data_IF_736029548309
#
_entry.id   IF_736029548309
#
_cell.length_a   1.000
_cell.length_b   1.000
_cell.length_c   1.000
_cell.angle_alpha   90.00
_cell.angle_beta   90.00
_cell.angle_gamma   90.00
#
_symmetry.space_group_name_H-M   'P 1'
#
loop_
_entity.id
_entity.type
_entity.pdbx_description
1 polymer ?
#
# COMPACT_ATOMS: atom_id res chain seq x y z
N UNK A 1 21.80 -7.43 18.84
CA UNK A 1 21.32 -8.63 18.73
C UNK A 1 21.83 -9.62 17.74
N UNK A 2 21.90 -10.80 18.19
CA UNK A 2 21.63 -11.68 17.12
C UNK A 2 20.90 -12.58 17.06
N UNK A 3 20.17 -13.42 15.78
CA UNK A 3 19.20 -13.70 15.92
C UNK A 3 18.73 -14.79 14.92
N UNK A 4 18.82 -15.85 15.06
CA UNK A 4 19.26 -16.82 13.87
C UNK A 4 18.07 -17.13 13.14
N UNK A 5 16.81 -17.09 13.73
CA UNK A 5 15.33 -17.50 13.50
C UNK A 5 14.32 -16.26 13.75
N UNK A 6 13.50 -15.70 12.44
CA UNK A 6 13.48 -14.40 12.75
C UNK A 6 11.56 -14.67 12.55
N UNK A 7 10.79 -14.16 13.09
CA UNK A 7 9.38 -13.52 12.65
C UNK A 7 9.31 -12.82 12.67
N UNK A 8 8.42 -12.30 11.13
CA UNK A 8 7.82 -11.34 10.97
C UNK A 8 6.33 -11.48 11.06
N UNK A 9 6.09 -10.17 12.11
CA UNK A 9 4.06 -10.25 12.21
C UNK A 9 3.55 -9.13 11.50
N UNK A 10 3.20 -9.45 10.46
CA UNK A 10 2.39 -7.71 9.83
C UNK A 10 0.84 -8.76 9.15
N UNK A 11 0.23 -7.84 9.59
CA UNK A 11 -1.34 -8.20 8.19
C UNK A 11 -1.40 -7.16 7.84
N UNK A 12 -2.21 -7.29 6.89
CA UNK A 12 -3.35 -6.02 6.46
C UNK A 12 -3.50 -6.54 4.93
N UNK A 13 -3.65 -4.94 4.04
CA UNK A 13 -3.86 -5.38 2.06
C UNK A 13 -2.92 -5.35 1.66
N UNK A 14 -2.76 -4.56 0.65
CA UNK A 14 -1.69 -4.37 -0.74
C UNK A 14 -1.14 -3.56 0.14
N UNK A 15 -2.10 -2.19 0.52
CA UNK A 15 -1.58 -0.55 0.91
C UNK A 15 0.03 -1.03 2.11
N UNK A 16 -1.03 -1.89 3.59
CA UNK A 16 -0.37 -2.35 4.09
C UNK A 16 0.92 -2.80 4.37
N UNK A 17 0.95 -4.00 3.70
CA UNK A 17 2.41 -4.42 2.76
C UNK A 17 3.55 -3.32 2.15
N UNK A 18 2.94 -2.60 1.27
CA UNK A 18 3.96 -2.01 0.93
C UNK A 18 4.81 -0.89 1.66
N UNK A 19 3.70 -0.47 2.37
CA UNK A 19 4.29 0.79 3.45
C UNK A 19 5.13 0.15 4.38
N UNK A 20 4.91 -1.31 4.48
CA UNK A 20 6.22 -1.69 5.40
C UNK A 20 7.96 -2.44 4.83
N UNK A 21 7.39 -2.18 3.38
CA UNK A 21 8.84 -3.12 2.50
C UNK A 21 9.73 -2.28 2.62
N UNK A 22 9.86 -0.48 3.31
CA UNK A 22 11.77 -0.17 3.68
C UNK A 22 11.85 -1.00 4.88
N UNK A 23 10.68 -1.30 6.19
CA UNK A 23 11.03 -1.88 7.60
C UNK A 23 11.37 -3.68 7.03
N UNK A 24 11.04 -4.20 6.24
CA UNK A 24 11.55 -5.44 5.87
C UNK A 24 12.82 -5.49 5.38
N UNK A 25 13.60 -4.55 4.80
CA UNK A 25 14.73 -4.06 3.79
C UNK A 25 15.55 -4.17 4.95
N UNK A 26 15.55 -3.22 6.25
CA UNK A 26 16.15 -2.52 7.15
C UNK A 26 15.84 -4.32 8.04
N UNK A 27 15.53 -4.78 8.38
CA UNK A 27 15.68 -5.87 8.85
C UNK A 27 16.04 -7.10 8.00
N UNK A 28 16.13 -7.49 6.83
CA UNK A 28 17.22 -8.13 6.36
C UNK A 28 18.32 -7.42 5.90
N UNK A 29 18.47 -6.53 5.92
CA UNK A 29 20.34 -6.05 5.95
C UNK A 29 20.50 -6.06 6.90
N UNK A 30 19.78 -5.96 8.29
CA UNK A 30 20.55 -5.85 9.68
C UNK A 30 20.96 -7.41 9.95
N UNK A 31 19.95 -8.38 9.49
CA UNK A 31 20.12 -10.10 9.80
C UNK A 31 20.61 -10.61 8.59
N UNK A 32 21.59 -10.47 7.51
CA UNK A 32 21.61 -11.10 6.47
C UNK A 32 21.41 -13.00 6.64
N UNK A 33 22.17 -13.59 7.67
CA UNK A 33 22.66 -14.29 7.89
C UNK A 33 21.09 -15.40 8.56
N UNK A 34 20.13 -14.63 8.71
CA UNK A 34 18.93 -15.39 9.85
C UNK A 34 17.64 -15.54 8.78
N UNK A 35 17.28 -16.90 9.46
CA UNK A 35 16.16 -17.35 8.18
C UNK A 35 15.20 -16.24 8.93
N UNK A 36 13.86 -15.80 7.99
CA UNK A 36 13.72 -14.64 8.45
C UNK A 36 11.93 -15.04 7.58
N UNK A 37 11.28 -15.55 8.64
CA UNK A 37 9.66 -15.95 8.35
C UNK A 37 8.83 -14.69 7.92
N UNK A 38 7.90 -14.94 7.13
CA UNK A 38 6.71 -13.82 7.50
C UNK A 38 5.19 -14.18 8.18
N UNK A 39 5.01 -13.80 8.96
CA UNK A 39 3.76 -14.24 9.76
C UNK A 39 2.16 -13.31 9.18
N UNK A 40 1.39 -13.60 8.30
CA UNK A 40 0.02 -13.03 8.05
C UNK A 40 -1.06 -13.66 8.10
N UNK A 41 -2.14 -12.95 8.20
CA UNK A 41 -3.38 -13.35 7.76
C UNK A 41 -3.54 -13.45 6.31
N UNK A 42 -4.52 -14.61 5.99
CA UNK A 42 -4.77 -15.01 4.82
C UNK A 42 -6.52 -15.04 4.95
N UNK A 43 -7.35 -14.27 3.57
CA UNK A 43 -8.18 -14.45 3.14
C UNK A 43 -8.78 -15.17 1.84
N UNK A 44 -8.88 -16.82 2.44
CA UNK A 44 -8.96 -17.28 1.01
C UNK A 44 -10.51 -17.02 0.20
N UNK A 45 -11.37 -16.64 1.03
CA UNK A 45 -12.63 -16.33 0.49
C UNK A 45 -12.65 -14.92 -0.53
N UNK A 46 -11.50 -14.20 -0.29
CA UNK A 46 -11.93 -13.43 -0.96
C UNK A 46 -11.12 -12.97 -2.01
N UNK A 47 -11.91 -12.85 -3.16
CA UNK A 47 -11.07 -12.92 -4.62
C UNK A 47 -9.67 -12.14 -4.82
N UNK A 48 -10.27 -10.81 -4.23
CA UNK A 48 -9.52 -9.34 -4.05
C UNK A 48 -8.77 -9.27 -3.12
N UNK A 49 -8.08 -10.42 -2.24
CA UNK A 49 -6.98 -10.25 -1.03
C UNK A 49 -6.15 -10.53 -1.90
N UNK A 50 -5.17 -9.33 -2.40
CA UNK A 50 -3.52 -9.41 -2.65
C UNK A 50 -2.81 -9.87 -0.74
N UNK A 51 -1.76 -11.11 -1.39
CA UNK A 51 -1.35 -11.24 0.27
C UNK A 51 -0.03 -10.47 -0.07
N UNK A 52 1.10 -10.86 1.08
CA UNK A 52 2.09 -9.68 0.92
C UNK A 52 3.08 -10.93 0.05
N UNK A 53 2.30 -12.63 0.09
CA UNK A 53 3.72 -13.59 -0.57
C UNK A 53 3.07 -12.93 -2.18
N UNK A 54 2.28 -12.45 -2.45
CA UNK A 54 2.00 -12.16 -3.70
C UNK A 54 2.99 -11.31 -4.47
N UNK A 55 3.46 -9.92 -3.63
CA UNK A 55 4.01 -8.56 -3.30
C UNK A 55 5.29 -8.93 -3.28
N UNK A 56 5.87 -9.95 -2.42
CA UNK A 56 7.06 -10.26 -2.04
C UNK A 56 7.66 -11.08 -2.38
N UNK A 57 7.44 -12.27 -3.24
CA UNK A 57 7.53 -13.64 -3.18
C UNK A 57 9.28 -13.77 -3.53
N UNK A 58 9.64 -13.36 -4.44
CA UNK A 58 11.10 -13.71 -4.58
C UNK A 58 11.99 -12.40 -4.38
N UNK A 59 11.45 -11.28 -3.19
CA UNK A 59 12.65 -10.23 -2.79
C UNK A 59 13.91 -10.35 -2.36
N UNK A 60 14.24 -11.97 -1.50
CA UNK A 60 14.77 -12.48 -1.04
C UNK A 60 14.42 -11.57 0.76
N UNK A 61 13.67 -11.09 0.67
CA UNK A 61 13.06 -10.16 2.07
C UNK A 61 13.29 -11.16 3.37
N UNK A 62 12.50 -12.61 3.11
CA UNK A 62 11.97 -13.43 3.94
C UNK A 62 11.79 -14.91 2.65
N UNK A 63 12.24 -16.33 3.78
CA UNK A 63 13.03 -17.21 3.46
C UNK A 63 11.69 -18.25 3.29
N UNK A 64 10.45 -17.53 4.30
CA UNK A 64 9.12 -18.34 4.88
C UNK A 64 8.45 -17.73 4.81
N UNK A 65 7.16 -18.26 4.70
CA UNK A 65 5.78 -17.73 4.75
C UNK A 65 4.52 -18.19 5.80
N UNK A 66 4.36 -18.06 6.71
CA UNK A 66 2.96 -18.41 7.26
C UNK A 66 1.82 -18.00 7.44
N UNK A 67 1.14 -18.65 6.43
CA UNK A 67 -0.49 -17.97 7.13
C UNK A 67 -1.40 -18.49 8.00
N UNK A 68 -2.09 -17.73 8.73
CA UNK A 68 -3.53 -18.44 9.38
C UNK A 68 -4.95 -18.01 8.83
N UNK A 69 -5.86 -18.60 9.22
CA UNK A 69 -6.86 -18.18 8.14
C UNK A 69 -7.50 -17.08 9.24
N UNK A 70 -8.60 -15.91 8.55
CA UNK A 70 -8.90 -15.17 9.54
C UNK A 70 -10.60 -15.87 9.95
N UNK A 71 -10.28 -16.56 10.99
CA UNK A 71 -11.02 -17.05 11.60
C UNK A 71 -12.62 -16.55 12.80
N UNK A 72 -13.53 -17.12 12.95
CA UNK A 72 -14.35 -16.16 13.28
C UNK A 72 -14.24 -16.43 14.79
N UNK A 73 -15.01 -15.68 15.77
CA UNK A 73 -14.62 -16.71 17.25
C UNK A 73 -15.85 -17.78 17.14
N UNK A 74 -15.09 -18.83 17.88
CA UNK A 74 -15.61 -19.91 18.55
C UNK A 74 -14.54 -21.33 18.33
N UNK A 75 -15.12 -22.54 18.42
CA UNK A 75 -14.29 -23.22 19.02
C UNK A 75 -13.29 -23.82 18.17
N UNK A 76 -13.51 -23.76 16.38
CA UNK A 76 -12.97 -23.83 15.27
C UNK A 76 -11.63 -22.81 14.93
N UNK A 77 -12.02 -21.76 16.00
CA UNK A 77 -11.23 -20.45 16.25
C UNK A 77 -9.93 -20.53 16.85
N UNK A 78 -10.21 -21.28 18.23
CA UNK A 78 -9.13 -21.61 19.14
C UNK A 78 -8.44 -23.01 18.71
N UNK A 79 -9.18 -24.30 17.76
CA UNK A 79 -8.09 -24.98 17.30
C UNK A 79 -7.14 -24.86 16.22
N UNK A 80 -7.21 -23.43 15.86
CA UNK A 80 -6.52 -23.17 14.26
C UNK A 80 -5.49 -22.16 15.05
N UNK A 81 -5.86 -21.64 16.53
CA UNK A 81 -4.71 -21.13 17.28
C UNK A 81 -3.61 -22.06 17.65
N UNK A 82 -4.15 -22.78 18.49
CA UNK A 82 -3.46 -24.06 19.23
C UNK A 82 -2.68 -24.42 17.89
N UNK A 83 -3.24 -24.86 16.85
CA UNK A 83 -2.36 -25.42 15.42
C UNK A 83 -1.09 -24.22 15.01
N UNK A 84 -1.06 -23.22 15.01
CA UNK A 84 -0.69 -22.14 14.80
C UNK A 84 0.76 -21.99 15.88
N UNK A 85 0.37 -21.93 16.86
CA UNK A 85 1.15 -21.76 17.95
C UNK A 85 2.25 -22.97 17.89
N UNK A 86 1.36 -24.19 17.77
CA UNK A 86 2.48 -25.62 17.93
C UNK A 86 3.60 -25.55 16.96
N UNK A 87 3.04 -25.01 15.54
CA UNK A 87 3.96 -24.43 14.55
C UNK A 87 4.79 -24.29 14.43
N UNK A 88 4.14 -22.73 15.35
CA UNK A 88 5.42 -21.75 15.37
C UNK A 88 6.58 -22.26 16.27
N UNK A 89 6.37 -22.81 17.65
CA UNK A 89 6.98 -23.40 18.65
C UNK A 89 7.78 -24.88 18.00
N UNK A 90 7.21 -25.59 16.81
CA UNK A 90 8.14 -25.88 16.02
C UNK A 90 9.91 -25.93 15.43
N UNK A 91 9.10 -24.24 14.97
CA UNK A 91 10.29 -23.64 13.90
C UNK A 91 11.14 -22.91 14.71
N UNK A 92 10.95 -22.93 15.63
CA UNK A 92 12.13 -22.66 16.95
C UNK A 92 12.34 -20.96 16.85
N UNK A 93 11.52 -19.80 16.70
CA UNK A 93 12.15 -18.72 16.17
C UNK A 93 12.72 -17.94 17.77
N UNK A 94 13.52 -17.32 17.34
CA UNK A 94 14.36 -16.54 18.57
C UNK A 94 13.63 -15.53 18.83
N UNK A 95 12.61 -14.36 17.94
CA UNK A 95 12.34 -13.30 17.90
C UNK A 95 11.37 -13.54 17.35
N UNK A 96 10.17 -12.30 17.55
CA UNK A 96 9.33 -11.42 16.23
C UNK A 96 9.62 -10.24 16.29
N UNK A 97 9.56 -9.97 15.41
CA UNK A 97 9.42 -8.36 15.03
C UNK A 97 8.11 -7.95 14.52
N UNK A 98 7.31 -7.64 16.01
CA UNK A 98 5.72 -6.94 15.67
C UNK A 98 5.61 -5.83 14.60
N UNK A 99 5.55 -5.77 13.98
CA UNK A 99 5.20 -4.76 12.91
C UNK A 99 3.58 -4.38 12.65
N UNK A 100 2.83 -4.67 13.78
CA UNK A 100 1.07 -3.93 12.70
C UNK A 100 0.89 -2.76 13.15
N UNK A 101 -0.45 -2.77 12.68
CA UNK A 101 -0.37 -1.38 12.33
C UNK A 101 -0.85 -0.79 13.67
N UNK A 102 -1.29 1.00 14.19
CA UNK A 102 -1.07 1.31 15.00
C UNK A 102 -2.75 2.04 15.17
N UNK A 103 -3.61 0.99 14.69
CA UNK A 103 -5.18 0.77 15.11
C UNK A 103 -4.76 -0.76 16.15
N UNK A 104 -4.15 -1.28 16.45
CA UNK A 104 -4.68 -2.39 17.39
C UNK A 104 -4.64 -1.74 18.74
N UNK A 105 -5.44 -2.04 19.33
CA UNK A 105 -5.99 -2.00 20.69
C UNK A 105 -4.53 -2.48 22.10
N UNK A 106 -4.47 -1.91 23.16
CA UNK A 106 -3.91 -2.41 24.04
C UNK A 106 -4.05 -3.88 24.71
N UNK A 107 -5.33 -4.31 24.55
CA UNK A 107 -5.64 -5.81 24.78
C UNK A 107 -5.42 -6.43 24.00
N UNK A 108 -5.52 -5.84 22.59
CA UNK A 108 -5.18 -6.94 21.30
C UNK A 108 -4.35 -7.01 21.21
N UNK A 109 -2.95 -6.01 21.81
CA UNK A 109 -1.39 -6.38 21.33
C UNK A 109 -0.99 -6.98 22.93
N UNK A 110 -1.46 -6.94 23.74
CA UNK A 110 -1.77 -8.04 24.87
C UNK A 110 -1.73 -9.49 24.98
N UNK A 111 -2.86 -9.83 24.34
CA UNK A 111 -3.55 -11.05 23.74
C UNK A 111 -2.29 -11.71 22.76
N UNK A 112 -1.91 -10.73 21.80
CA UNK A 112 -0.73 -11.01 20.50
C UNK A 112 0.30 -11.89 21.30
N UNK A 113 0.85 -11.16 22.43
CA UNK A 113 2.30 -10.73 23.05
C UNK A 113 1.86 -12.35 23.83
N UNK A 114 0.99 -12.87 24.15
CA UNK A 114 0.63 -13.86 25.61
C UNK A 114 0.84 -14.85 24.27
N UNK A 115 0.11 -15.19 23.18
CA UNK A 115 -0.06 -16.29 22.31
C UNK A 115 1.68 -16.19 21.99
N UNK A 116 2.14 -15.21 21.17
CA UNK A 116 3.73 -15.81 21.05
C UNK A 116 4.79 -16.07 22.03
N UNK A 117 4.13 -15.86 22.90
CA UNK A 117 4.90 -16.77 24.44
C UNK A 117 4.61 -17.75 24.77
N UNK A 118 3.17 -18.46 24.32
CA UNK A 118 3.18 -19.58 24.66
C UNK A 118 3.11 -20.47 23.53
N UNK A 119 3.81 -19.67 22.28
CA UNK A 119 4.39 -20.35 21.07
C UNK A 119 5.96 -20.49 20.91
N UNK A 120 6.15 -20.17 22.39
CA UNK A 120 7.66 -19.92 22.71
C UNK A 120 8.38 -19.20 22.47
N UNK A 121 8.31 -17.98 22.17
CA UNK A 121 8.81 -16.98 21.74
C UNK A 121 9.17 -16.11 22.98
N UNK A 122 10.07 -15.75 23.66
CA UNK A 122 10.52 -14.57 24.52
C UNK A 122 10.84 -13.07 24.03
N UNK A 123 11.03 -13.14 22.85
CA UNK A 123 11.71 -11.89 22.25
C UNK A 123 10.72 -11.01 21.17
N UNK A 124 10.07 -10.46 21.89
CA UNK A 124 8.74 -9.94 21.25
C UNK A 124 9.20 -8.63 20.62
N UNK A 125 9.46 -7.81 20.14
CA UNK A 125 10.42 -6.65 19.31
C UNK A 125 9.09 -6.07 18.57
N UNK A 126 9.22 -4.36 19.27
CA UNK A 126 8.15 -3.49 18.75
C UNK A 126 6.71 -3.37 19.09
N UNK A 127 6.33 -3.99 20.04
CA UNK A 127 4.96 -4.67 20.97
C UNK A 127 4.46 -3.62 21.47
N UNK A 128 5.32 -3.28 22.43
CA UNK A 128 5.41 -2.03 23.69
C UNK A 128 5.59 -1.08 23.04
N UNK A 129 6.30 -0.43 21.52
CA UNK A 129 6.50 0.46 21.08
C UNK A 129 4.79 0.99 20.36
N UNK A 130 4.38 -0.07 19.47
CA UNK A 130 3.10 0.08 18.82
C UNK A 130 2.13 0.28 20.22
N UNK A 131 2.13 -0.63 20.91
CA UNK A 131 1.10 -0.20 22.23
C UNK A 131 1.29 1.39 23.29
N UNK A 132 2.50 2.19 22.81
CA UNK A 132 2.54 3.17 23.73
C UNK A 132 2.41 4.43 22.48
N UNK A 133 2.82 4.13 21.46
CA UNK A 133 2.05 4.62 19.96
C UNK A 133 0.81 4.60 19.41
N UNK A 134 0.05 3.50 19.65
CA UNK A 134 -1.27 3.37 19.08
C UNK A 134 -1.95 4.70 19.00
N UNK A 135 -3.00 4.83 18.13
CA UNK A 135 -3.58 5.79 17.44
C UNK A 135 -5.36 5.50 18.04
N UNK A 136 -6.09 6.65 18.61
CA UNK A 136 -7.32 5.93 18.92
C UNK A 136 -8.56 6.22 17.92
N UNK A 137 -9.47 5.62 18.67
CA UNK A 137 -10.08 5.32 17.07
C UNK A 137 -11.26 6.67 17.47
N UNK A 138 -11.16 7.26 17.89
CA UNK A 138 -11.89 8.72 17.87
C UNK A 138 -10.91 9.65 17.56
N UNK A 139 -10.82 10.17 16.37
CA UNK A 139 -9.74 11.00 15.71
C UNK A 139 -10.07 12.64 16.77
N UNK A 140 -9.21 13.70 16.93
CA UNK A 140 -9.54 14.75 17.51
C UNK A 140 -9.40 15.85 16.56
N UNK A 141 -10.32 16.65 16.48
CA UNK A 141 -10.43 17.69 15.53
C UNK A 141 -10.16 18.83 15.65
N UNK A 142 -9.55 19.48 15.10
CA UNK A 142 -8.94 19.28 13.44
C UNK A 142 -7.87 18.26 13.35
N UNK A 143 -7.95 17.44 12.61
CA UNK A 143 -7.05 16.50 12.56
C UNK A 143 -5.56 16.50 12.62
N UNK A 144 -4.55 16.34 13.50
CA UNK A 144 -3.33 16.59 12.89
C UNK A 144 -2.47 15.69 12.10
N UNK A 145 -1.57 16.08 11.46
CA UNK A 145 -0.74 15.67 10.86
C UNK A 145 0.03 14.67 11.23
N UNK A 146 0.05 13.38 10.92
CA UNK A 146 1.22 12.29 11.60
C UNK A 146 2.27 11.83 10.65
N UNK A 147 3.29 11.08 11.54
CA UNK A 147 4.40 10.77 10.33
C UNK A 147 3.66 9.88 9.55
N UNK A 148 4.26 9.20 8.25
CA UNK A 148 3.97 7.99 7.41
C UNK A 148 4.38 6.90 8.23
N UNK A 149 3.42 5.82 7.85
CA UNK A 149 3.18 4.75 8.41
C UNK A 149 4.89 3.95 8.34
N UNK A 150 5.23 4.19 6.72
CA UNK A 150 6.43 3.41 6.49
C UNK A 150 7.78 4.28 7.66
N UNK A 151 7.90 5.47 7.66
CA UNK A 151 8.58 6.10 9.03
C UNK A 151 8.56 5.63 10.49
N UNK A 152 7.14 5.41 11.02
CA UNK A 152 6.96 4.99 11.97
C UNK A 152 7.48 3.68 12.49
N UNK A 153 7.21 2.87 10.93
CA UNK A 153 8.14 1.34 11.18
C UNK A 153 9.96 1.59 11.38
N UNK A 154 9.99 2.12 10.24
CA UNK A 154 11.37 2.70 10.48
C UNK A 154 12.25 3.17 12.21
N UNK A 155 11.28 4.28 12.46
CA UNK A 155 11.59 4.57 13.57
C UNK A 155 11.65 3.47 14.84
N UNK A 156 10.40 2.67 15.12
CA UNK A 156 10.07 1.76 15.82
C UNK A 156 11.99 0.74 15.53
N UNK A 157 12.08 1.10 14.42
CA UNK A 157 13.50 -0.46 14.35
C UNK A 157 14.63 0.07 14.84
N UNK A 158 14.67 1.32 14.73
CA UNK A 158 15.87 2.67 14.89
C UNK A 158 15.70 2.71 16.72
N UNK A 159 14.67 2.86 17.79
CA UNK A 159 14.64 3.32 18.70
C UNK A 159 14.71 1.72 19.55
N UNK A 160 14.79 0.61 19.06
CA UNK A 160 14.89 -0.64 19.06
C UNK A 160 16.51 -0.70 19.14
N UNK A 161 17.19 -0.22 18.82
CA UNK A 161 18.20 -0.60 18.17
C UNK A 161 18.87 -1.66 17.54
N UNK A 162 17.91 -1.99 16.08
CA UNK A 162 17.35 -2.53 15.13
C UNK A 162 18.56 -1.97 14.22
N UNK A 163 18.21 -1.32 13.92
CA UNK A 163 18.85 -0.32 12.73
C UNK A 163 19.67 0.92 13.55
N UNK A 164 21.14 0.90 13.75
CA UNK A 164 22.01 1.87 13.89
C UNK A 164 22.69 2.38 12.60
N UNK A 165 22.26 3.26 11.72
CA UNK A 165 22.59 4.03 10.95
C UNK A 165 21.21 5.06 10.43
N UNK A 166 21.74 5.82 9.80
CA UNK A 166 20.98 7.22 9.30
C UNK A 166 20.25 6.84 7.76
N UNK A 167 21.17 5.64 7.78
CA UNK A 167 20.57 4.70 6.21
C UNK A 167 19.14 5.00 6.11
N UNK A 168 18.69 5.47 4.41
CA UNK A 168 17.42 5.47 3.99
C UNK A 168 16.97 4.22 3.54
N UNK A 169 16.18 3.21 3.98
CA UNK A 169 15.71 2.44 3.60
C UNK A 169 14.20 2.82 2.58
N UNK A 170 14.37 2.55 1.24
CA UNK A 170 12.87 2.16 0.19
C UNK A 170 12.41 1.12 -0.26
N UNK A 171 11.05 1.40 -0.50
CA UNK A 171 10.05 -0.17 -0.93
C UNK A 171 10.72 0.20 -2.25
N UNK A 172 11.88 -0.93 -2.09
CA UNK A 172 12.13 -1.94 -3.61
C UNK A 172 11.63 -3.15 -3.54
N UNK A 173 10.59 -3.60 -4.90
CA UNK A 173 10.27 -5.05 -4.51
C UNK A 173 11.06 -5.57 -5.35
N UNK A 174 12.19 -5.30 -6.03
CA UNK A 174 13.01 -6.31 -6.85
C UNK A 174 12.59 -7.19 -7.77
N UNK A 175 12.08 -6.10 -8.51
CA UNK A 175 10.95 -6.34 -10.26
C UNK A 175 11.96 -7.65 -10.89
N UNK A 176 11.67 -8.77 -11.21
CA UNK A 176 12.40 -9.30 -11.88
C UNK A 176 12.39 -9.19 -13.85
N UNK A 177 13.32 -9.14 -14.75
CA UNK A 177 13.75 -8.90 -15.60
C UNK A 177 12.11 -9.75 -16.72
N UNK A 178 11.57 -11.24 -16.39
CA UNK A 178 10.28 -11.46 -16.80
C UNK A 178 9.16 -10.73 -16.56
N UNK A 179 9.22 -9.91 -15.51
CA UNK A 179 7.75 -8.99 -14.67
C UNK A 179 7.86 -8.08 -15.62
N UNK A 180 9.47 -7.25 -15.95
CA UNK A 180 9.73 -5.91 -17.14
C UNK A 180 8.95 -6.75 -18.39
N UNK A 181 9.30 -7.78 -18.87
CA UNK A 181 9.04 -8.53 -19.93
C UNK A 181 7.40 -8.26 -20.14
N UNK A 182 6.47 -8.87 -18.87
CA UNK A 182 5.61 -8.68 -18.76
C UNK A 182 4.31 -7.83 -19.12
N UNK A 183 5.00 -6.78 -18.05
CA UNK A 183 4.63 -5.32 -18.64
C UNK A 183 4.49 -4.65 -20.10
N UNK A 184 5.69 -4.86 -20.51
CA UNK A 184 6.05 -4.63 -22.21
C UNK A 184 5.32 -4.83 -22.85
N UNK A 185 5.42 -6.47 -22.65
CA UNK A 185 3.93 -6.85 -23.36
C UNK A 185 2.76 -6.79 -23.11
N UNK A 186 2.38 -6.21 -22.68
CA UNK A 186 0.60 -5.72 -22.19
C UNK A 186 0.77 -4.77 -22.44
N UNK A 187 1.55 -3.42 -22.56
CA UNK A 187 1.45 -2.61 -22.78
C UNK A 187 1.69 -2.56 -24.85
N UNK A 188 2.31 -3.53 -25.41
CA UNK A 188 2.47 -3.54 -26.73
C UNK A 188 1.19 -3.97 -27.14
N UNK A 189 0.35 -4.82 -26.56
CA UNK A 189 -0.51 -5.90 -26.82
C UNK A 189 -1.68 -4.39 -27.25
N UNK A 190 -1.54 -3.59 -26.08
CA UNK A 190 -3.01 -2.47 -26.06
C UNK A 190 -3.21 -1.58 -26.81
N UNK A 191 -1.88 -1.48 -27.95
CA UNK A 191 -2.05 -0.69 -28.85
C UNK A 191 -1.67 0.75 -28.81
N UNK A 192 -0.18 0.63 -27.28
CA UNK A 192 0.43 1.60 -27.40
C UNK A 192 2.39 1.40 -27.48
N UNK A 193 2.29 0.87 -28.14
CA UNK A 193 3.75 0.29 -28.90
C UNK A 193 3.48 1.46 -30.21
N UNK A 194 4.98 1.54 -29.89
CA UNK A 194 4.96 2.81 -31.26
C UNK A 194 4.46 4.48 -30.70
N UNK A 195 4.01 4.28 -29.19
CA UNK A 195 3.55 5.89 -28.47
C UNK A 195 4.96 6.38 -28.30
N UNK A 196 5.42 7.56 -28.73
CA UNK A 196 6.47 8.16 -28.29
C UNK A 196 6.38 9.11 -27.24
N UNK A 197 4.87 9.04 -26.45
CA UNK A 197 4.67 9.78 -26.07
C UNK A 197 4.80 9.46 -24.23
N UNK A 198 4.44 10.25 -23.51
CA UNK A 198 4.55 9.55 -22.04
C UNK A 198 3.32 8.59 -21.73
N UNK A 199 3.66 7.16 -21.03
CA UNK A 199 2.68 6.94 -20.19
C UNK A 199 2.07 7.29 -18.73
N UNK A 200 0.57 7.59 -18.71
CA UNK A 200 0.19 8.18 -17.26
C UNK A 200 -0.58 6.95 -16.69
N UNK A 201 -0.50 6.64 -16.11
CA UNK A 201 -1.15 5.51 -14.90
C UNK A 201 -2.39 6.00 -13.91
N UNK A 202 -3.50 5.50 -14.65
CA UNK A 202 -4.91 6.05 -13.48
C UNK A 202 -5.33 4.73 -12.75
N UNK A 203 -5.71 5.14 -11.64
CA UNK A 203 -6.00 4.39 -9.96
C UNK A 203 -7.57 4.73 -9.94
N UNK A 204 -8.39 4.98 -10.66
CA UNK A 204 -9.66 5.87 -10.53
C UNK A 204 -10.64 4.86 -9.23
N UNK A 205 -10.04 3.68 -8.81
CA UNK A 205 -10.64 3.02 -7.70
C UNK A 205 -10.33 2.85 -6.47
N UNK A 206 -10.99 2.18 -5.73
CA UNK A 206 -10.87 2.26 -4.18
C UNK A 206 -12.34 0.83 -3.50
N UNK A 207 -11.42 -0.22 -3.00
CA UNK A 207 -12.15 -0.67 -1.58
C UNK A 207 -13.07 -0.25 -1.38
N UNK A 208 -13.21 0.89 -0.91
CA UNK A 208 -13.90 2.25 0.12
C UNK A 208 -14.61 3.59 -0.96
N UNK A 209 -16.07 3.15 -1.10
CA UNK A 209 -16.61 4.32 -1.97
C UNK A 209 -16.31 5.58 -1.16
N UNK A 210 -16.01 5.56 0.14
CA UNK A 210 -16.02 7.23 0.55
C UNK A 210 -14.32 7.84 0.21
N UNK A 211 -13.81 6.94 -0.52
CA UNK A 211 -12.36 6.96 -0.71
C UNK A 211 -11.96 7.41 -2.19
N UNK A 212 -13.20 6.84 -3.18
CA UNK A 212 -12.85 7.50 -4.69
C UNK A 212 -13.60 9.16 -5.04
N UNK A 213 -12.78 9.56 -5.44
CA UNK A 213 -12.77 10.79 -6.51
C UNK A 213 -13.93 10.33 -7.78
N UNK A 214 -14.39 11.45 -7.83
CA UNK A 214 -15.53 11.42 -8.85
C UNK A 214 -15.14 11.00 -10.47
N UNK A 215 -15.48 9.98 -11.01
CA UNK A 215 -15.04 9.62 -12.24
C UNK A 215 -15.33 10.79 -13.42
N UNK A 216 -15.83 11.45 -13.38
CA UNK A 216 -16.31 12.80 -14.53
C UNK A 216 -15.01 13.71 -14.34
N UNK A 217 -14.47 13.64 -12.98
CA UNK A 217 -13.30 14.36 -12.95
C UNK A 217 -11.94 13.94 -13.35
N UNK A 218 -11.89 12.55 -13.29
CA UNK A 218 -11.04 11.86 -14.02
C UNK A 218 -10.68 11.78 -15.34
N UNK A 219 -12.20 11.78 -16.30
CA UNK A 219 -12.86 11.93 -17.19
C UNK A 219 -11.99 13.23 -17.58
N UNK A 220 -12.06 14.71 -17.37
CA UNK A 220 -11.79 15.72 -17.85
C UNK A 220 -10.39 16.24 -17.08
N UNK A 221 -9.58 15.64 -16.19
CA UNK A 221 -8.38 15.78 -16.10
C UNK A 221 -7.65 15.00 -17.29
N UNK A 222 -7.82 13.76 -17.37
CA UNK A 222 -7.06 12.72 -18.26
C UNK A 222 -7.43 13.39 -19.40
N UNK A 223 -8.45 13.65 -20.30
CA UNK A 223 -8.75 14.39 -21.35
C UNK A 223 -8.11 15.57 -21.94
N UNK A 224 -7.78 16.49 -20.99
CA UNK A 224 -6.87 17.25 -20.97
C UNK A 224 -5.52 17.33 -21.09
N UNK A 225 -5.00 16.40 -20.25
CA UNK A 225 -4.20 16.07 -20.41
C UNK A 225 -3.59 15.08 -21.73
N UNK A 226 -4.56 14.42 -22.35
CA UNK A 226 -4.35 13.81 -23.91
C UNK A 226 -3.98 14.80 -24.80
N UNK A 227 -4.78 16.15 -24.61
CA UNK A 227 -5.23 16.99 -25.46
C UNK A 227 -4.22 17.76 -25.58
N UNK A 228 -3.54 18.34 -24.93
CA UNK A 228 -2.19 19.48 -24.22
C UNK A 228 -0.73 18.80 -24.29
N UNK A 229 -0.80 17.42 -24.20
CA UNK A 229 0.57 16.54 -23.77
C UNK A 229 1.03 15.62 -24.00
N UNK A 230 -0.05 15.06 -25.49
CA UNK A 230 0.19 13.85 -25.56
C UNK A 230 0.47 12.43 -25.14
N UNK A 231 -0.48 12.15 -23.61
CA UNK A 231 -0.44 11.08 -23.02
C UNK A 231 -0.81 10.49 -23.79
N UNK A 232 -0.92 8.96 -23.07
CA UNK A 232 -1.42 7.73 -23.26
C UNK A 232 -1.68 7.11 -21.60
N UNK A 233 -2.84 7.26 -21.16
CA UNK A 233 -3.88 6.61 -19.93
C UNK A 233 -3.51 5.14 -19.93
N UNK A 234 -3.26 4.94 -19.18
CA UNK A 234 -3.25 3.28 -18.83
C UNK A 234 -4.31 2.73 -16.83
N UNK A 235 -4.95 2.76 -17.23
CA UNK A 235 -5.82 2.26 -15.98
C UNK A 235 -5.13 1.04 -14.91
N UNK A 236 -5.23 1.61 -13.83
CA UNK A 236 -5.01 0.67 -12.74
C UNK A 236 -5.88 -0.33 -11.77
N UNK A 237 -6.05 -1.05 -11.47
CA UNK A 237 -7.05 -1.55 -10.28
C UNK A 237 -7.07 -2.97 -10.35
N UNK A 238 -8.19 -3.24 -9.31
CA UNK A 238 -8.50 -4.81 -9.41
C UNK A 238 -9.81 -5.00 -10.41
N UNK A 239 -10.25 -6.17 -10.26
CA UNK A 239 -10.79 -6.76 -11.32
C UNK A 239 -12.39 -5.94 -11.27
N UNK A 240 -13.00 -5.07 -10.13
CA UNK A 240 -13.41 -4.43 -9.62
C UNK A 240 -13.78 -3.07 -10.06
N UNK A 241 -12.86 -2.96 -10.83
CA UNK A 241 -12.26 -1.60 -11.44
C UNK A 241 -12.81 -1.63 -13.10
N UNK A 242 -12.41 -3.22 -13.57
CA UNK A 242 -12.48 -3.04 -15.22
C UNK A 242 -13.14 -2.10 -15.66
N UNK A 243 -14.72 -2.47 -15.55
CA UNK A 243 -15.83 -1.59 -15.98
C UNK A 243 -15.54 -0.13 -15.72
N UNK A 244 -15.40 0.27 -14.86
CA UNK A 244 -14.99 1.50 -14.85
C UNK A 244 -13.37 2.34 -15.46
N UNK A 245 -12.84 1.35 -15.81
CA UNK A 245 -11.68 1.71 -16.61
C UNK A 245 -12.41 1.89 -17.51
N UNK A 246 -13.23 0.57 -18.24
CA UNK A 246 -13.75 0.98 -19.83
C UNK A 246 -14.54 2.37 -20.39
N UNK A 247 -15.06 2.40 -19.40
CA UNK A 247 -15.81 3.63 -19.30
C UNK A 247 -15.32 5.04 -19.82
N UNK A 248 -14.19 5.19 -18.91
CA UNK A 248 -12.97 6.21 -18.60
C UNK A 248 -12.33 6.20 -20.42
N UNK A 249 -11.61 4.88 -20.49
CA UNK A 249 -11.23 4.66 -22.10
C UNK A 249 -12.18 4.83 -23.60
N UNK A 250 -13.31 4.60 -23.38
CA UNK A 250 -14.19 5.13 -24.04
C UNK A 250 -14.22 6.45 -24.51
N UNK A 251 -14.62 6.78 -22.91
CA UNK A 251 -14.73 8.54 -23.10
C UNK A 251 -13.50 9.22 -23.71
N UNK A 252 -12.06 8.41 -23.11
CA UNK A 252 -11.08 9.63 -23.81
C UNK A 252 -10.55 9.18 -25.40
N UNK A 253 -11.26 7.86 -25.89
CA UNK A 253 -11.06 7.69 -27.28
C UNK A 253 -9.79 6.90 -27.06
N UNK A 254 -8.85 6.80 -25.91
CA UNK A 254 -7.16 6.32 -25.96
C UNK A 254 -7.05 5.57 -24.61
N UNK A 255 -5.81 4.77 -24.23
CA UNK A 255 -5.69 4.30 -23.04
C UNK A 255 -5.58 2.52 -23.13
N UNK A 256 -5.23 2.40 -22.23
CA UNK A 256 -5.35 0.62 -22.20
C UNK A 256 -5.83 0.60 -20.87
N UNK A 257 -6.49 -0.69 -20.55
CA UNK A 257 -6.96 -0.82 -19.39
C UNK A 257 -6.22 -2.26 -18.50
N UNK A 258 -5.74 -1.81 -17.54
CA UNK A 258 -4.93 -2.80 -16.75
C UNK A 258 -5.50 -3.73 -15.66
N UNK A 259 -6.79 -3.21 -15.42
CA UNK A 259 -7.24 -3.47 -14.59
C UNK A 259 -7.90 -4.74 -14.45
N UNK A 260 -8.04 -5.74 -13.06
CA UNK A 260 -7.53 -7.04 -13.32
C UNK A 260 -7.02 -7.68 -14.66
N UNK A 261 -6.21 -7.17 -15.04
CA UNK A 261 -5.49 -8.27 -16.16
C UNK A 261 -3.73 -8.66 -15.59
N UNK A 262 -3.43 -7.86 -15.25
CA UNK A 262 -2.11 -8.00 -14.67
C UNK A 262 -2.18 -8.57 -13.03
N UNK A 263 -1.34 -9.19 -12.53
CA UNK A 263 -0.66 -9.62 -11.46
C UNK A 263 -0.40 -8.02 -10.69
N UNK A 264 0.13 -8.74 -9.45
CA UNK A 264 0.20 -7.26 -8.75
C UNK A 264 1.67 -6.91 -9.02
N UNK A 265 2.66 -7.94 -9.38
CA UNK A 265 4.21 -7.51 -9.73
C UNK A 265 4.17 -7.24 -11.50
N UNK A 266 3.41 -7.27 -12.15
CA UNK A 266 3.59 -7.28 -13.68
C UNK A 266 2.99 -6.01 -13.60
N UNK A 267 1.75 -5.52 -12.69
CA UNK A 267 0.87 -4.19 -12.67
C UNK A 267 2.38 -3.11 -11.57
N UNK A 268 3.05 -3.29 -11.07
CA UNK A 268 4.31 -2.54 -10.37
C UNK A 268 5.18 -2.49 -11.69
N UNK A 269 5.60 -3.53 -12.18
CA UNK A 269 6.30 -3.40 -13.60
C UNK A 269 5.59 -2.54 -14.71
N UNK A 270 5.02 -2.56 -14.72
CA UNK A 270 4.48 -1.47 -15.61
C UNK A 270 4.00 -0.40 -15.33
N UNK A 271 3.75 0.41 -13.74
CA UNK A 271 3.47 1.22 -13.23
C UNK A 271 4.87 2.26 -13.40
N UNK A 272 6.12 1.40 -13.20
CA UNK A 272 7.40 2.07 -13.07
C UNK A 272 7.82 2.20 -14.80
N UNK A 273 7.05 2.25 -15.81
CA UNK A 273 7.03 2.39 -17.21
C UNK A 273 6.27 4.14 -17.47
N UNK A 274 5.50 4.33 -16.35
CA UNK A 274 4.48 5.52 -16.24
C UNK A 274 5.45 6.78 -16.00
N UNK A 275 5.16 7.62 -16.57
CA UNK A 275 5.50 9.20 -16.07
C UNK A 275 4.86 9.53 -14.53
N UNK A 276 4.19 9.00 -14.03
CA UNK A 276 3.40 9.58 -13.44
C UNK A 276 1.98 8.65 -13.08
N UNK A 277 1.61 8.84 -11.98
CA UNK A 277 -0.12 8.10 -11.30
C UNK A 277 -0.84 9.23 -10.93
N UNK A 278 -2.01 8.94 -11.37
CA UNK A 278 -3.02 9.80 -10.92
C UNK A 278 -4.32 8.91 -10.00
N UNK A 279 -4.69 8.98 -8.93
CA UNK A 279 -5.33 8.26 -8.14
C UNK A 279 -5.89 8.69 -6.92
N UNK A 280 -6.41 7.73 -6.36
CA UNK A 280 -6.95 7.68 -4.87
C UNK A 280 -5.87 6.90 -3.98
N UNK A 281 -6.04 7.22 -2.85
CA UNK A 281 -5.00 7.10 -1.65
C UNK A 281 -5.86 5.45 -1.61
N UNK A 282 -5.10 4.75 -1.82
CA UNK A 282 -5.14 3.06 -2.09
C UNK A 282 -4.46 2.20 -2.31
N UNK A 283 -3.87 0.72 -2.33
CA UNK A 283 -2.83 0.14 -2.55
C UNK A 283 -2.12 0.52 -3.63
N UNK A 284 -3.05 0.61 -5.34
CA UNK A 284 -2.69 0.83 -6.10
C UNK A 284 -1.47 2.10 -6.26
N UNK A 285 -1.84 3.22 -5.66
CA UNK A 285 -0.94 4.41 -5.29
C UNK A 285 0.64 3.77 -4.33
N UNK A 286 0.40 3.14 -3.52
CA UNK A 286 1.43 2.50 -2.61
C UNK A 286 2.18 2.01 -3.83
N UNK A 287 1.49 0.87 -4.40
CA UNK A 287 2.42 -0.15 -5.60
C UNK A 287 3.18 0.80 -6.37
N UNK A 288 2.52 2.25 -6.79
CA UNK A 288 3.60 3.49 -7.97
C UNK A 288 4.77 3.43 -7.46
N UNK A 289 4.48 4.26 -5.93
CA UNK A 289 4.79 4.99 -5.47
C UNK A 289 6.70 3.71 -4.66
N UNK A 290 6.23 2.76 -4.69
CA UNK A 290 7.01 1.58 -4.67
C UNK A 290 8.03 1.44 -5.67
N UNK A 291 7.67 1.71 -6.72
CA UNK A 291 8.41 1.37 -7.55
C UNK A 291 8.91 2.81 -8.08
N UNK A 292 9.25 3.73 -7.62
CA UNK A 292 9.64 5.24 -8.23
C UNK A 292 8.75 6.31 -8.43
N UNK A 293 7.15 6.08 -9.31
CA UNK A 293 6.33 6.78 -9.84
C UNK A 293 5.77 7.53 -9.38
N UNK A 294 6.29 9.09 -9.65
CA UNK A 294 5.66 10.00 -8.65
C UNK A 294 3.95 9.92 -8.92
N UNK A 295 3.31 9.96 -7.97
CA UNK A 295 1.94 10.18 -7.52
C UNK A 295 0.93 11.32 -7.21
N UNK A 296 0.44 11.90 -8.32
CA UNK A 296 -0.46 13.10 -7.81
C UNK A 296 -1.93 11.84 -7.36
N UNK A 297 -2.16 12.18 -5.87
CA UNK A 297 -3.05 11.46 -5.20
C UNK A 297 -4.22 12.38 -4.37
N UNK A 298 -5.41 12.04 -4.62
CA UNK A 298 -6.65 12.41 -3.83
C UNK A 298 -6.98 11.50 -2.60
N UNK A 299 -6.66 12.04 -1.49
CA UNK A 299 -6.99 11.54 0.04
C UNK A 299 -8.39 12.33 -0.14
N UNK A 300 -9.15 11.02 0.74
CA UNK A 300 -10.35 11.08 1.54
C UNK A 300 -9.84 11.82 3.04
N UNK A 301 -11.09 12.37 3.72
CA UNK A 301 -10.23 12.99 4.93
C UNK A 301 -10.90 11.57 6.14
N UNK A 302 -10.70 10.26 5.14
CA UNK A 302 -11.28 9.05 6.66
C UNK A 302 -10.58 8.95 7.64
N UNK A 303 -9.14 8.94 7.45
CA UNK A 303 -8.05 8.48 8.37
C UNK A 303 -6.75 9.42 8.55
N UNK A 304 -6.35 9.57 9.30
CA UNK A 304 -5.31 10.28 10.11
C UNK A 304 -4.31 11.18 8.69
N UNK A 305 -4.22 12.37 8.77
CA UNK A 305 -3.61 12.95 7.88
C UNK A 305 -1.98 12.51 8.22
N UNK A 306 -0.98 12.11 6.98
CA UNK A 306 0.26 11.96 6.87
C UNK A 306 0.28 9.79 6.85
N UNK A 307 -0.78 9.47 7.77
CA UNK A 307 -0.54 8.11 7.90
C UNK A 307 -0.22 7.52 6.77
N UNK A 308 -1.13 7.11 5.94
CA UNK A 308 -1.00 6.64 4.65
C UNK A 308 -0.55 7.47 3.47
N UNK A 309 0.12 8.62 3.36
CA UNK A 309 0.86 9.02 2.30
C UNK A 309 2.32 8.07 1.56
N UNK A 310 2.18 7.99 0.23
CA UNK A 310 3.03 7.27 -0.63
C UNK A 310 4.51 7.50 0.56
N UNK A 311 5.34 6.96 -0.28
CA UNK A 311 6.91 6.82 0.79
C UNK A 311 7.56 7.93 -0.57
N UNK A 312 8.30 8.53 0.05
CA UNK A 312 9.35 9.91 -0.43
C UNK A 312 8.33 10.98 -0.22
N UNK A 313 8.70 11.73 -1.25
CA UNK A 313 8.35 13.74 -1.00
C UNK A 313 8.66 14.56 -2.40
N UNK A 314 8.50 13.58 -3.49
CA UNK A 314 7.94 13.46 -4.94
C UNK A 314 6.45 13.78 -5.28
N UNK A 315 5.86 13.49 -4.26
CA UNK A 315 4.57 13.05 -4.49
C UNK A 315 3.54 14.93 -4.28
N UNK A 316 2.29 14.42 -4.68
CA UNK A 316 1.37 15.85 -4.59
C UNK A 316 0.35 15.38 -4.01
N UNK A 317 0.12 15.56 -2.74
CA UNK A 317 -1.46 15.22 -2.60
C UNK A 317 -2.50 15.91 -1.97
N UNK A 318 -3.63 15.66 -2.07
CA UNK A 318 -4.87 16.76 -2.28
C UNK A 318 -5.38 15.99 -1.00
N UNK A 319 -5.60 16.58 -0.09
CA UNK A 319 -6.84 16.55 1.13
C UNK A 319 -7.29 17.63 1.70
N UNK A 320 -8.56 17.87 1.74
CA UNK A 320 -8.95 18.60 2.41
C UNK A 320 -9.77 17.97 3.85
N UNK A 321 -9.89 18.99 4.55
CA UNK A 321 -10.52 19.02 5.96
C UNK A 321 -11.53 19.63 5.77
N UNK A 322 -12.68 18.80 6.42
CA UNK A 322 -14.24 18.87 6.37
C UNK A 322 -14.63 18.54 8.28
N UNK A 323 -15.69 19.33 8.41
CA UNK A 323 -16.29 19.01 9.73
C UNK A 323 -16.74 17.03 9.83
N UNK A 324 -16.96 16.62 8.89
CA UNK A 324 -16.66 15.28 9.36
C UNK A 324 -15.35 14.40 9.19
N UNK A 325 -14.47 14.93 9.03
CA UNK A 325 -13.09 14.07 8.66
C UNK A 325 -13.02 13.12 9.86
N UNK A 326 -12.29 12.07 9.77
CA UNK A 326 -12.01 10.95 10.46
C UNK A 326 -12.85 10.22 10.56
N UNK A 327 -14.04 10.13 9.99
CA UNK A 327 -15.24 8.97 9.89
C UNK A 327 -15.21 7.63 9.90
N UNK A 328 -13.73 7.30 9.09
CA UNK A 328 -13.38 5.89 9.04
C UNK A 328 -14.49 4.69 8.97
N UNK A 329 -15.04 5.50 7.84
CA UNK A 329 -16.15 4.77 6.90
C UNK A 329 -15.87 4.15 5.89
N UNK A 330 -16.34 3.01 5.25
CA UNK A 330 -15.79 2.46 3.98
C UNK A 330 -17.26 3.20 3.12
N UNK A 331 -18.48 3.57 3.46
CA UNK A 331 -19.21 4.47 2.67
C UNK A 331 -19.15 5.95 3.27
N UNK A 332 -19.59 6.73 2.57
CA UNK A 332 -19.47 8.46 3.52
C UNK A 332 -20.64 8.52 3.61
N UNK A 333 -20.88 8.58 5.25
CA UNK A 333 -21.64 9.20 6.57
C UNK A 333 -22.46 10.33 6.21
N UNK A 334 -21.78 11.30 5.63
CA UNK A 334 -22.28 12.80 5.26
C UNK A 334 -23.57 12.52 4.13
N UNK A 335 -24.60 12.14 4.57
CA UNK A 335 -25.87 12.28 3.65
C UNK A 335 -26.36 13.38 2.72
N UNK A 336 -25.74 14.77 3.45
CA UNK A 336 -26.24 16.14 3.08
C UNK A 336 -25.28 15.94 1.97
N UNK A 337 -24.40 15.89 1.86
CA UNK A 337 -23.01 16.53 0.67
C UNK A 337 -21.94 15.09 0.70
N UNK A 338 -22.74 14.09 0.08
CA UNK A 338 -21.92 12.86 0.40
C UNK A 338 -20.16 13.08 -0.58
N UNK A 339 -19.18 12.82 0.45
CA UNK A 339 -17.66 12.75 0.01
C UNK A 339 -17.53 14.10 -0.23
N UNK A 340 -18.19 15.00 0.13
CA UNK A 340 -17.50 16.74 0.64
C UNK A 340 -15.76 16.98 0.89
N UNK A 341 -15.37 16.30 1.30
CA UNK A 341 -14.35 15.94 1.14
C UNK A 341 -12.85 15.79 0.00
N UNK A 342 -13.51 15.21 -0.98
CA UNK A 342 -12.74 14.90 -2.11
C UNK A 342 -13.82 15.74 -3.08
N UNK A 343 -14.98 16.40 -2.88
CA UNK A 343 -15.48 17.30 -3.86
C UNK A 343 -14.79 18.43 -3.68
N UNK A 344 -14.20 18.92 -2.70
CA UNK A 344 -13.61 20.05 -2.37
C UNK A 344 -11.92 19.89 -3.27
N UNK A 345 -12.11 18.91 -3.99
CA UNK A 345 -10.72 19.22 -4.84
C UNK A 345 -10.97 19.34 -6.03
N UNK A 346 -10.68 20.46 -6.50
CA UNK A 346 -10.91 20.61 -8.11
C UNK A 346 -10.07 19.85 -8.99
N UNK A 347 -11.05 20.16 -10.04
CA UNK A 347 -10.05 19.39 -11.49
C UNK A 347 -9.02 19.84 -11.47
N UNK A 348 -8.81 21.34 -11.72
CA UNK A 348 -8.16 22.65 -12.44
C UNK A 348 -6.79 22.09 -11.33
N UNK A 349 -7.01 22.02 -10.41
CA UNK A 349 -5.48 22.03 -9.40
C UNK A 349 -4.95 20.65 -9.30
N UNK A 350 -5.92 19.32 -9.89
CA UNK A 350 -5.34 17.87 -10.18
C UNK A 350 -4.73 17.88 -11.78
N UNK A 351 -4.77 18.62 -12.50
CA UNK A 351 -4.78 19.01 -13.63
C UNK A 351 -3.11 19.43 -13.76
N UNK A 352 -3.09 21.07 -12.91
CA UNK A 352 -1.82 21.41 -12.63
C UNK A 352 -0.91 21.15 -12.19
N UNK A 353 -1.05 19.90 -11.56
CA UNK A 353 -0.14 19.09 -10.67
C UNK A 353 0.38 17.75 -11.22
N UNK A 354 -0.38 17.44 -12.01
CA UNK A 354 -0.37 16.56 -13.38
C UNK A 354 0.47 17.29 -13.83
N UNK A 355 0.58 18.25 -14.94
CA UNK A 355 1.41 18.67 -15.70
C UNK A 355 3.09 19.26 -14.65
N UNK A 356 3.10 20.07 -13.80
CA UNK A 356 3.75 20.15 -12.80
C UNK A 356 4.76 18.30 -12.88
N UNK A 357 4.36 17.33 -12.42
CA UNK A 357 4.66 16.31 -12.45
C UNK A 357 5.39 16.10 -13.71
N UNK A 358 4.58 16.08 -14.75
CA UNK A 358 5.50 15.49 -16.21
C UNK A 358 6.42 16.40 -16.53
N UNK A 359 6.16 17.96 -16.38
CA UNK A 359 7.53 19.22 -16.62
C UNK A 359 8.79 18.78 -16.35
N UNK A 360 8.11 18.24 -14.68
CA UNK A 360 9.77 17.73 -13.84
C UNK A 360 10.97 16.84 -14.52
N UNK A 361 10.22 15.49 -15.43
CA UNK A 361 10.87 14.72 -15.93
C UNK A 361 11.45 15.26 -17.45
N UNK A 362 10.98 16.51 -18.41
CA UNK A 362 11.90 16.62 -19.14
C UNK A 362 13.40 17.39 -18.87
N UNK A 363 13.34 17.27 -17.84
CA UNK A 363 15.00 17.99 -17.55
C UNK A 363 16.15 16.96 -17.19
N UNK A 364 15.63 15.71 -16.86
CA UNK A 364 16.47 14.58 -16.47
C UNK A 364 16.48 14.27 -17.03
N UNK A 365 17.33 14.21 -18.70
CA UNK A 365 17.16 12.84 -19.79
C UNK A 365 18.71 14.05 -20.08
#
# INVERSE_FOLDING_TARGET
>A
MEFKRILVFRTGHLGDTLVAVPAFRALRETFPDSHIAYLSSADPVNPTYVSARDVLPETGLFDDWISYPNVSPGVGGIASLIGLAMKIRRLRFDAVFYLMTRYRTARQIDRDRLFFRLAGIRNIIGSEFIKQHNLPFEIPKPIPRIEKEAEFLLRLLREKGVIKSDRQFFPDLALTPDEHRAALAFIESSGVLGFKGRCVAVGPGSKWDSKIWEEARYADVVRRLIESHDVMPIIFGGPEDREKGERLIRSWRRGANAAGELNVRNAAAALSLCSLYLGNDTGTMHLAASVGTTCVAMFSAVDWAGRFEPFGDQHILFRRSVECEGCHSPDCPNLSHPKKCLDLIPADAVYEACVEVLGRRAIAV
#
